data_IF_902264296785
#
_entry.id   IF_902264296785
#
_cell.length_a   1.000
_cell.length_b   1.000
_cell.length_c   1.000
_cell.angle_alpha   90.00
_cell.angle_beta   90.00
_cell.angle_gamma   90.00
#
_symmetry.space_group_name_H-M   'P 1'
#
loop_
_entity.id
_entity.type
_entity.pdbx_description
1 polymer ?
#
# COMPACT_ATOMS: atom_id res chain seq x y z
N UNK A 1 -3.74 92.65 24.89
CA UNK A 1 -4.34 93.57 25.30
C UNK A 1 -4.91 93.27 26.83
N UNK A 2 -4.77 93.73 28.28
CA UNK A 2 -5.26 93.35 28.88
C UNK A 2 -7.13 93.33 29.18
N UNK A 3 -7.40 92.25 29.39
CA UNK A 3 -8.57 92.03 29.59
C UNK A 3 -9.74 93.41 30.04
N UNK A 4 -9.14 94.49 30.90
CA UNK A 4 -9.94 95.35 31.23
C UNK A 4 -9.94 96.79 30.49
N UNK A 5 -9.01 96.56 29.05
CA UNK A 5 -9.41 97.47 28.52
C UNK A 5 -9.78 97.09 27.07
N UNK A 6 -9.90 95.89 26.71
CA UNK A 6 -10.79 95.08 26.26
C UNK A 6 -12.47 95.81 26.22
N UNK A 7 -12.40 95.20 27.23
CA UNK A 7 -14.17 95.08 27.75
C UNK A 7 -14.32 96.89 27.80
N UNK A 8 -13.46 97.99 28.30
CA UNK A 8 -13.34 99.59 28.28
C UNK A 8 -13.91 99.73 26.72
N UNK A 9 -13.27 99.16 25.81
CA UNK A 9 -13.59 99.48 24.59
C UNK A 9 -14.63 98.87 23.75
N UNK A 10 -14.93 97.48 23.93
CA UNK A 10 -16.16 97.07 23.53
C UNK A 10 -17.26 97.84 24.49
N UNK A 11 -17.32 98.03 25.64
CA UNK A 11 -18.46 98.99 25.91
C UNK A 11 -18.33 100.17 25.22
N UNK A 12 -17.50 101.14 24.76
CA UNK A 12 -17.34 102.52 24.19
C UNK A 12 -17.60 101.92 23.00
N UNK A 13 -17.22 100.46 21.93
CA UNK A 13 -18.00 100.44 20.24
C UNK A 13 -20.12 100.10 20.91
N UNK A 14 -19.98 99.48 21.53
CA UNK A 14 -21.16 98.75 22.13
C UNK A 14 -22.37 99.93 22.36
N UNK A 15 -21.89 101.05 22.60
CA UNK A 15 -22.96 102.34 22.71
C UNK A 15 -23.69 102.93 21.08
N UNK A 16 -22.91 102.83 20.57
CA UNK A 16 -23.37 102.62 19.03
C UNK A 16 -24.35 102.02 17.94
N UNK A 17 -25.04 102.30 17.24
CA UNK A 17 -25.73 101.08 17.07
C UNK A 17 -25.35 100.48 15.98
N UNK A 18 -24.45 100.87 15.47
CA UNK A 18 -23.37 100.77 14.63
C UNK A 18 -22.10 99.72 14.46
N UNK A 19 -21.83 100.23 15.66
CA UNK A 19 -20.87 99.45 16.42
C UNK A 19 -21.44 98.10 17.56
N UNK A 20 -22.85 97.92 18.05
CA UNK A 20 -23.18 96.72 18.11
C UNK A 20 -23.26 95.45 17.00
N UNK A 21 -23.55 96.48 15.88
CA UNK A 21 -23.71 95.27 14.71
C UNK A 21 -22.68 94.81 13.96
N UNK A 22 -21.38 95.79 14.54
CA UNK A 22 -19.81 95.08 14.11
C UNK A 22 -19.81 94.06 15.12
N UNK A 23 -19.89 94.48 16.63
CA UNK A 23 -19.76 93.11 17.30
C UNK A 23 -20.10 91.76 17.18
N UNK A 24 -21.52 92.03 16.59
CA UNK A 24 -22.19 90.54 16.43
C UNK A 24 -22.00 90.23 15.06
N UNK A 25 -21.70 90.83 14.12
CA UNK A 25 -20.66 90.39 12.95
C UNK A 25 -19.45 89.71 13.33
N UNK A 26 -18.16 90.50 14.06
CA UNK A 26 -17.23 89.86 14.08
C UNK A 26 -17.50 88.62 15.27
N UNK A 27 -18.02 88.52 15.72
CA UNK A 27 -18.33 87.38 16.95
C UNK A 27 -19.03 86.22 16.23
N UNK A 28 -19.54 86.56 14.94
CA UNK A 28 -19.99 85.62 14.20
C UNK A 28 -19.03 84.92 13.35
N UNK A 29 -18.18 85.72 12.93
CA UNK A 29 -17.24 85.63 11.96
C UNK A 29 -15.90 84.79 12.83
N UNK A 30 -15.60 85.13 14.06
CA UNK A 30 -15.17 84.16 14.73
C UNK A 30 -15.34 82.90 14.87
N UNK A 31 -16.62 82.67 14.95
CA UNK A 31 -17.08 81.32 15.77
C UNK A 31 -17.41 80.49 14.32
N UNK A 32 -17.26 81.07 13.15
CA UNK A 32 -17.48 80.05 11.76
C UNK A 32 -16.28 79.79 11.63
N UNK A 33 -15.02 80.36 11.97
CA UNK A 33 -13.39 80.06 11.55
C UNK A 33 -13.16 79.01 12.37
N UNK A 34 -13.68 79.07 13.99
CA UNK A 34 -13.24 78.28 14.62
C UNK A 34 -13.91 76.83 14.61
N UNK A 35 -15.40 77.28 14.37
CA UNK A 35 -15.68 75.82 13.99
C UNK A 35 -15.67 74.78 12.68
N UNK A 36 -15.09 75.62 11.74
CA UNK A 36 -14.48 74.82 10.23
C UNK A 36 -13.76 74.89 10.87
N UNK A 37 -12.39 75.22 11.88
CA UNK A 37 -11.53 73.92 12.37
C UNK A 37 -11.34 73.05 12.91
N UNK A 38 -12.65 73.35 14.01
CA UNK A 38 -12.59 71.92 14.54
C UNK A 38 -13.63 70.94 13.59
N UNK A 39 -14.06 71.19 12.95
CA UNK A 39 -14.30 70.16 11.56
C UNK A 39 -13.68 69.68 11.10
N UNK A 40 -12.93 70.71 10.23
CA UNK A 40 -11.24 69.84 9.79
C UNK A 40 -10.61 68.95 10.85
N UNK A 41 -10.36 69.47 11.61
CA UNK A 41 -9.51 68.44 13.19
C UNK A 41 -10.14 67.16 13.16
N UNK A 42 -11.55 67.25 13.26
CA UNK A 42 -12.43 65.96 13.41
C UNK A 42 -12.46 65.01 12.24
N UNK A 43 -11.82 65.71 11.10
CA UNK A 43 -12.15 65.19 9.58
C UNK A 43 -11.09 64.08 9.43
N UNK A 44 -9.99 65.27 9.80
CA UNK A 44 -8.86 64.69 10.02
C UNK A 44 -7.98 63.28 10.65
N UNK A 45 -9.11 63.33 12.38
CA UNK A 45 -8.92 62.46 13.15
C UNK A 45 -9.93 61.29 12.79
N UNK A 46 -10.77 61.74 12.04
CA UNK A 46 -11.64 60.09 11.52
C UNK A 46 -10.85 59.19 10.34
N UNK A 47 -10.73 60.26 9.44
CA UNK A 47 -9.32 59.35 8.63
C UNK A 47 -7.98 58.71 9.12
N UNK A 48 -7.17 59.48 10.04
CA UNK A 48 -6.45 59.16 10.70
C UNK A 48 -7.02 57.54 11.25
N UNK A 49 -7.83 57.45 11.92
CA UNK A 49 -9.00 56.16 12.80
C UNK A 49 -8.99 55.22 11.53
N UNK A 50 -9.37 55.57 10.57
CA UNK A 50 -9.50 54.91 9.24
C UNK A 50 -8.36 54.12 8.88
N UNK A 51 -7.30 55.05 8.30
CA UNK A 51 -6.25 54.23 8.06
C UNK A 51 -5.43 53.35 9.43
N UNK A 52 -5.85 53.50 10.39
CA UNK A 52 -4.96 52.59 11.34
C UNK A 52 -5.87 51.45 11.56
N UNK A 53 -7.54 51.57 11.45
CA UNK A 53 -7.90 50.46 10.62
C UNK A 53 -8.26 49.47 9.83
N UNK A 54 -8.02 50.14 8.78
CA UNK A 54 -7.54 49.17 7.14
C UNK A 54 -5.94 48.64 7.92
N UNK A 55 -4.85 49.32 8.22
CA UNK A 55 -3.68 48.32 8.74
C UNK A 55 -4.10 47.97 9.26
N UNK A 56 -4.82 47.59 10.16
CA UNK A 56 -4.48 46.49 11.29
C UNK A 56 -5.81 45.20 10.77
N UNK A 57 -6.74 45.74 9.68
CA UNK A 57 -7.13 44.51 8.95
C UNK A 57 -6.12 43.57 7.75
N UNK A 58 -5.09 44.88 7.26
CA UNK A 58 -4.21 43.95 6.47
C UNK A 58 -3.51 43.34 7.26
N UNK A 59 -2.91 43.69 8.71
CA UNK A 59 -2.62 43.30 9.35
C UNK A 59 -2.83 41.32 9.65
N UNK A 60 -3.69 41.45 10.16
CA UNK A 60 -4.67 40.36 10.38
C UNK A 60 -4.79 39.18 9.18
N UNK A 61 -5.13 39.98 8.15
CA UNK A 61 -5.29 38.74 6.85
C UNK A 61 -4.35 38.72 6.60
N UNK A 62 -3.07 39.19 6.42
CA UNK A 62 -1.64 38.52 6.44
C UNK A 62 -1.44 37.52 7.60
N UNK A 63 -2.27 37.35 8.76
CA UNK A 63 -1.54 36.91 9.83
C UNK A 63 -2.51 35.09 9.82
N UNK A 64 -3.88 35.38 9.11
CA UNK A 64 -4.49 34.48 9.00
C UNK A 64 -4.28 33.04 7.49
N UNK A 65 -3.65 34.05 6.42
CA UNK A 65 -3.07 33.46 5.20
C UNK A 65 -1.72 32.80 5.67
N UNK A 66 -0.76 33.20 6.68
CA UNK A 66 0.41 32.81 6.99
C UNK A 66 0.19 31.44 7.80
N UNK A 67 -0.96 31.64 8.58
CA UNK A 67 -1.54 30.59 9.34
C UNK A 67 -1.92 29.30 8.71
N UNK A 68 -2.80 29.30 7.29
CA UNK A 68 -3.20 28.64 6.63
C UNK A 68 -2.34 28.01 5.48
N UNK A 69 -1.09 28.61 5.15
CA UNK A 69 0.11 28.52 4.72
C UNK A 69 0.94 27.35 5.30
N UNK A 70 1.06 27.70 6.77
CA UNK A 70 1.64 26.90 7.84
C UNK A 70 0.99 25.37 7.49
N UNK A 71 -0.04 25.60 7.82
CA UNK A 71 -1.02 24.33 7.95
C UNK A 71 -0.75 23.35 7.15
N UNK A 72 -1.25 24.07 5.67
CA UNK A 72 -0.95 23.64 3.79
C UNK A 72 0.61 22.70 4.23
N UNK A 73 1.46 23.57 4.79
CA UNK A 73 2.99 23.17 4.80
C UNK A 73 2.83 21.74 5.45
N UNK A 74 2.38 21.88 6.93
CA UNK A 74 2.21 20.94 7.82
C UNK A 74 1.38 20.01 7.07
N UNK A 75 0.90 20.19 6.72
CA UNK A 75 -0.48 18.62 6.07
C UNK A 75 0.73 18.08 4.62
N UNK A 76 1.36 18.71 3.75
CA UNK A 76 1.99 18.58 2.99
C UNK A 76 3.45 17.52 2.97
N UNK A 77 3.81 18.20 4.34
CA UNK A 77 4.75 17.83 4.75
C UNK A 77 4.67 16.65 5.77
N UNK A 78 3.14 16.11 6.19
CA UNK A 78 2.58 14.91 6.48
C UNK A 78 2.53 13.79 5.52
N UNK A 79 1.94 14.52 4.56
CA UNK A 79 1.09 13.39 3.47
C UNK A 79 2.85 13.18 2.70
N UNK A 80 3.94 13.71 2.18
CA UNK A 80 5.17 13.77 2.06
C UNK A 80 6.15 12.71 2.76
N UNK A 81 5.84 12.32 4.60
CA UNK A 81 6.74 11.52 5.38
C UNK A 81 6.19 10.19 4.87
N UNK A 82 4.19 10.10 4.53
CA UNK A 82 3.78 9.19 4.44
C UNK A 82 3.92 8.60 3.18
N UNK A 83 4.04 9.33 1.91
CA UNK A 83 4.56 8.94 0.85
C UNK A 83 5.89 8.33 0.56
N UNK A 84 6.53 8.98 1.11
CA UNK A 84 8.18 8.64 1.79
C UNK A 84 8.14 7.25 2.50
N UNK A 85 7.28 6.88 3.45
CA UNK A 85 6.63 5.52 4.20
C UNK A 85 6.01 4.12 2.80
N UNK A 86 5.61 4.73 2.20
CA UNK A 86 5.10 3.96 0.83
C UNK A 86 6.36 3.85 -0.21
N UNK A 87 7.25 4.74 -0.72
CA UNK A 87 8.21 4.70 -0.96
C UNK A 87 9.01 3.27 -0.57
N UNK A 88 9.32 2.42 -1.46
CA UNK A 88 9.80 1.16 -0.53
C UNK A 88 10.89 1.26 0.05
N UNK A 89 11.42 0.76 0.97
CA UNK A 89 12.48 1.42 1.67
C UNK A 89 13.30 -0.19 0.82
N UNK A 90 14.42 0.14 1.01
CA UNK A 90 15.49 -0.76 0.27
C UNK A 90 15.11 -2.21 -0.06
N UNK A 91 14.47 -2.52 1.11
CA UNK A 91 13.55 -3.83 1.08
C UNK A 91 12.66 -4.13 -0.23
N UNK A 92 11.46 -3.18 -0.49
CA UNK A 92 10.26 -3.16 -0.48
C UNK A 92 10.61 -2.81 -2.30
N UNK A 93 11.71 -2.21 -3.02
CA UNK A 93 11.86 -2.06 -4.09
C UNK A 93 12.75 -3.32 -4.79
N UNK A 94 13.26 -3.86 -3.84
CA UNK A 94 14.02 -5.63 -4.25
C UNK A 94 13.02 -6.40 -4.43
N UNK A 95 11.41 -6.43 -3.37
CA UNK A 95 10.45 -6.63 -3.65
C UNK A 95 9.70 -6.52 -5.11
N UNK A 96 9.44 -5.79 -5.33
CA UNK A 96 8.69 -4.95 -6.70
C UNK A 96 9.74 -5.68 -7.82
N UNK A 97 10.80 -5.64 -7.91
CA UNK A 97 12.43 -6.09 -8.74
C UNK A 97 11.93 -7.31 -9.19
N UNK A 98 11.91 -7.77 -7.43
CA UNK A 98 11.79 -9.89 -7.82
C UNK A 98 11.03 -10.20 -7.94
N UNK A 99 9.43 -9.71 -8.15
CA UNK A 99 8.05 -9.45 -8.41
C UNK A 99 8.69 -10.00 -10.21
N UNK A 100 8.55 -8.79 -10.23
CA UNK A 100 9.03 -8.72 -11.67
C UNK A 100 9.88 -9.61 -12.44
N UNK A 101 10.93 -10.17 -11.63
CA UNK A 101 11.71 -10.96 -12.25
C UNK A 101 11.46 -12.31 -12.47
N UNK A 102 10.19 -12.61 -11.09
CA UNK A 102 9.77 -13.67 -11.36
C UNK A 102 8.72 -13.97 -12.13
N UNK A 103 8.01 -13.15 -12.56
CA UNK A 103 6.95 -13.19 -13.89
C UNK A 103 8.21 -13.20 -15.44
N UNK A 104 8.90 -12.46 -15.39
CA UNK A 104 9.69 -12.53 -16.35
C UNK A 104 10.15 -14.15 -16.17
N UNK A 105 10.60 -14.65 -15.37
CA UNK A 105 11.15 -16.17 -15.47
C UNK A 105 9.94 -17.01 -15.55
N UNK A 106 8.63 -16.58 -15.17
CA UNK A 106 7.61 -17.62 -15.42
C UNK A 106 7.19 -17.65 -17.26
N UNK A 107 7.22 -16.24 -17.74
CA UNK A 107 6.78 -16.35 -18.80
C UNK A 107 8.50 -17.55 -19.55
N UNK A 108 9.21 -17.54 -19.63
CA UNK A 108 10.28 -17.98 -20.12
C UNK A 108 10.05 -19.48 -19.82
N UNK A 109 9.93 -19.80 -18.32
CA UNK A 109 9.23 -21.66 -18.08
C UNK A 109 8.33 -21.94 -18.97
N UNK A 110 7.62 -21.22 -19.23
CA UNK A 110 5.96 -21.57 -19.39
C UNK A 110 6.22 -21.69 -21.15
N UNK A 111 6.87 -20.70 -21.44
CA UNK A 111 7.81 -20.66 -23.12
C UNK A 111 8.80 -21.78 -23.69
N UNK A 112 9.65 -22.19 -22.58
CA UNK A 112 10.50 -23.20 -22.87
C UNK A 112 9.84 -24.46 -22.45
N UNK A 113 8.77 -24.81 -21.51
CA UNK A 113 8.14 -26.08 -21.19
C UNK A 113 6.93 -26.31 -22.59
N UNK A 114 6.47 -25.41 -23.08
CA UNK A 114 5.26 -25.65 -24.46
C UNK A 114 6.15 -25.94 -25.33
N UNK A 115 7.32 -25.27 -25.67
CA UNK A 115 8.35 -25.70 -26.53
C UNK A 115 8.70 -27.37 -26.84
N UNK A 116 8.91 -27.43 -25.37
CA UNK A 116 9.52 -28.80 -24.90
C UNK A 116 8.81 -30.10 -25.07
N UNK A 117 7.25 -29.76 -25.12
CA UNK A 117 6.19 -30.59 -24.81
C UNK A 117 5.75 -31.01 -26.61
N UNK A 118 5.98 -29.34 -27.24
CA UNK A 118 5.11 -29.87 -28.68
C UNK A 118 6.62 -30.57 -29.30
N UNK A 119 7.94 -30.33 -28.88
CA UNK A 119 8.46 -30.84 -29.89
C UNK A 119 8.41 -32.84 -29.61
N UNK A 120 8.45 -32.70 -28.22
CA UNK A 120 8.33 -34.29 -27.72
C UNK A 120 7.10 -35.62 -28.72
N UNK A 121 5.96 -34.13 -28.44
CA UNK A 121 5.06 -34.43 -29.25
C UNK A 121 5.12 -34.66 -30.88
N UNK A 122 6.01 -34.20 -31.37
CA UNK A 122 6.04 -33.91 -32.75
C UNK A 122 6.87 -35.65 -33.60
N UNK A 123 7.75 -35.91 -32.34
CA UNK A 123 8.91 -37.11 -32.06
C UNK A 123 7.92 -38.13 -32.01
N UNK A 124 6.92 -38.37 -31.14
CA UNK A 124 5.98 -39.35 -30.70
C UNK A 124 5.13 -39.38 -32.27
N UNK A 125 4.89 -38.44 -32.45
CA UNK A 125 4.20 -39.18 -34.38
C UNK A 125 4.42 -39.11 -34.99
N UNK A 126 5.95 -38.49 -35.30
CA UNK A 126 7.30 -39.55 -36.22
C UNK A 126 7.44 -40.99 -36.28
N UNK A 127 7.84 -41.68 -34.57
CA UNK A 127 7.57 -42.78 -34.59
C UNK A 127 6.20 -43.42 -34.52
N UNK A 128 4.97 -43.22 -34.36
CA UNK A 128 4.04 -44.02 -34.43
C UNK A 128 3.89 -44.26 -35.79
N UNK A 129 4.35 -42.88 -37.08
CA UNK A 129 3.71 -43.09 -38.30
C UNK A 129 5.13 -44.06 -39.09
N UNK A 130 6.11 -44.51 -38.32
CA UNK A 130 7.13 -45.75 -38.36
C UNK A 130 6.83 -46.75 -38.39
N UNK A 131 6.17 -47.19 -37.12
CA UNK A 131 5.51 -48.21 -36.35
C UNK A 131 4.25 -48.63 -37.69
N UNK A 132 3.38 -47.36 -38.27
CA UNK A 132 2.53 -47.96 -39.19
C UNK A 132 3.10 -48.24 -40.61
N UNK A 133 4.29 -47.46 -40.62
CA UNK A 133 4.82 -47.88 -42.16
C UNK A 133 5.61 -49.73 -41.91
N UNK A 134 5.10 -50.60 -40.97
CA UNK A 134 5.96 -51.66 -40.75
C UNK A 134 7.41 -51.98 -40.42
N UNK A 135 7.86 -50.61 -39.47
CA UNK A 135 9.02 -50.72 -38.69
C UNK A 135 8.94 -51.72 -37.58
N UNK A 136 10.40 -52.03 -37.21
CA UNK A 136 10.71 -52.97 -36.17
C UNK A 136 10.04 -52.54 -34.83
N UNK A 137 9.20 -52.97 -34.12
CA UNK A 137 8.45 -52.23 -33.01
C UNK A 137 9.17 -51.87 -31.87
N UNK A 138 9.52 -52.63 -31.24
CA UNK A 138 10.41 -52.82 -29.84
C UNK A 138 11.25 -51.51 -30.07
N UNK A 139 12.43 -51.09 -30.50
CA UNK A 139 13.17 -50.03 -30.14
C UNK A 139 11.91 -48.99 -30.96
N UNK A 140 11.10 -48.75 -31.32
CA UNK A 140 10.41 -47.29 -31.36
C UNK A 140 9.35 -47.31 -30.52
N UNK A 141 8.97 -48.88 -29.75
CA UNK A 141 8.23 -48.60 -28.59
C UNK A 141 8.86 -47.88 -27.20
N UNK A 142 10.44 -48.41 -27.13
CA UNK A 142 11.48 -47.93 -26.30
C UNK A 142 11.65 -46.17 -26.26
N UNK A 143 11.95 -45.74 -27.54
CA UNK A 143 11.73 -44.01 -27.42
C UNK A 143 10.44 -43.57 -27.62
N UNK A 144 8.91 -44.05 -27.52
CA UNK A 144 8.12 -43.50 -27.50
C UNK A 144 7.92 -43.50 -25.75
N UNK A 145 8.42 -44.42 -25.31
CA UNK A 145 8.46 -44.06 -23.65
C UNK A 145 9.38 -43.24 -23.01
N UNK A 146 10.21 -43.39 -24.08
CA UNK A 146 11.40 -41.96 -23.66
C UNK A 146 10.66 -40.51 -23.75
N UNK A 147 10.44 -40.43 -24.94
CA UNK A 147 9.63 -39.15 -25.03
C UNK A 147 8.62 -38.73 -24.20
N UNK A 148 7.62 -39.60 -23.75
CA UNK A 148 6.63 -39.52 -22.96
C UNK A 148 7.21 -39.17 -21.69
N UNK A 149 8.79 -39.82 -21.14
CA UNK A 149 9.24 -39.13 -19.84
C UNK A 149 9.34 -37.58 -20.12
N UNK A 150 10.26 -37.28 -21.30
CA UNK A 150 10.36 -35.75 -21.53
C UNK A 150 9.15 -34.68 -21.13
N UNK A 151 8.38 -35.54 -21.68
CA UNK A 151 6.60 -34.78 -21.36
C UNK A 151 6.69 -34.84 -20.34
N UNK A 152 6.53 -35.98 -19.23
CA UNK A 152 6.46 -35.67 -18.01
C UNK A 152 7.32 -34.83 -17.34
N UNK A 153 8.18 -34.71 -17.49
CA UNK A 153 9.58 -34.28 -16.81
C UNK A 153 9.54 -32.45 -17.37
N UNK A 154 9.26 -32.09 -18.63
CA UNK A 154 8.63 -30.56 -19.16
C UNK A 154 7.23 -30.43 -18.73
N UNK A 155 6.69 -30.78 -18.18
CA UNK A 155 5.35 -30.77 -17.23
C UNK A 155 5.90 -30.39 -15.85
N UNK A 156 6.71 -31.11 -15.36
CA UNK A 156 7.13 -30.99 -13.90
C UNK A 156 7.71 -29.39 -13.49
N UNK A 157 8.59 -28.98 -14.65
CA UNK A 157 8.62 -27.61 -14.36
C UNK A 157 7.67 -26.38 -14.56
N UNK A 158 6.50 -26.78 -14.63
CA UNK A 158 5.39 -26.34 -14.30
C UNK A 158 5.00 -25.95 -12.68
N UNK A 159 5.85 -26.66 -11.95
CA UNK A 159 5.87 -26.66 -10.45
C UNK A 159 6.70 -25.21 -10.22
N UNK A 160 7.22 -25.00 -10.71
CA UNK A 160 8.06 -24.05 -10.62
C UNK A 160 7.24 -22.66 -10.96
N UNK A 161 6.94 -22.75 -11.91
CA UNK A 161 6.30 -21.59 -12.37
C UNK A 161 4.55 -21.15 -11.41
N UNK A 162 4.38 -22.62 -10.46
CA UNK A 162 3.63 -22.31 -9.70
C UNK A 162 4.18 -21.42 -8.47
N UNK A 163 5.08 -22.04 -7.98
CA UNK A 163 6.24 -21.45 -6.62
C UNK A 163 6.60 -19.94 -7.33
N UNK A 164 6.60 -19.39 -8.47
CA UNK A 164 6.85 -18.22 -8.45
C UNK A 164 5.91 -17.14 -8.90
N UNK A 165 4.25 -17.86 -9.82
CA UNK A 165 3.32 -17.54 -9.22
C UNK A 165 3.07 -16.85 -7.84
N UNK A 166 3.14 -17.79 -6.81
CA UNK A 166 2.95 -17.61 -5.36
C UNK A 166 3.84 -16.42 -5.20
N UNK A 167 4.60 -16.76 -5.01
CA UNK A 167 5.74 -15.33 -5.09
C UNK A 167 5.51 -13.82 -5.69
N UNK A 168 4.83 -13.62 -6.74
CA UNK A 168 4.19 -12.68 -7.26
C UNK A 168 2.80 -12.09 -6.56
N UNK A 169 2.10 -13.34 -6.09
CA UNK A 169 1.09 -12.87 -5.59
C UNK A 169 0.98 -12.25 -4.01
N UNK A 170 1.98 -12.87 -3.37
CA UNK A 170 2.67 -12.48 -1.88
C UNK A 170 2.90 -11.09 -2.26
N UNK A 171 3.52 -10.66 -3.37
CA UNK A 171 4.15 -8.89 -3.44
C UNK A 171 2.81 -8.38 -3.89
N UNK A 172 2.04 -8.61 -4.25
CA UNK A 172 0.82 -7.76 -4.61
C UNK A 172 0.04 -7.64 -3.43
N UNK A 173 -0.16 -8.77 -2.46
CA UNK A 173 -0.80 -8.58 -1.22
C UNK A 173 -0.49 -7.97 -0.43
N UNK A 174 1.23 -7.68 -0.16
CA UNK A 174 2.05 -6.38 0.40
C UNK A 174 1.79 -5.29 -0.50
N UNK A 175 1.17 -5.25 -1.40
CA UNK A 175 1.05 -3.94 -1.78
C UNK A 175 -0.65 -2.99 -1.79
N UNK A 176 -1.18 -4.20 -1.70
CA UNK A 176 -2.79 -4.49 -1.43
C UNK A 176 -3.04 -3.81 0.37
N UNK A 177 -2.86 -4.49 1.09
CA UNK A 177 -2.87 -3.98 2.74
C UNK A 177 -1.97 -3.02 2.96
N UNK A 178 -0.99 -2.33 2.05
CA UNK A 178 0.11 -0.98 2.28
C UNK A 178 -1.11 0.34 1.54
N UNK A 179 -1.71 -0.24 0.61
CA UNK A 179 -2.63 0.83 -0.53
C UNK A 179 -3.83 1.22 1.22
N UNK A 180 -4.27 -0.57 1.25
CA UNK A 180 -5.21 -0.53 2.38
C UNK A 180 -5.12 0.58 3.96
N UNK A 181 -4.07 0.52 4.40
CA UNK A 181 -3.35 1.16 5.37
C UNK A 181 -3.40 2.92 4.88
N UNK A 182 -3.03 3.33 3.52
CA UNK A 182 -3.05 4.41 3.54
C UNK A 182 -4.61 5.29 3.22
N UNK A 183 -5.39 4.38 3.22
CA UNK A 183 -6.87 4.67 2.55
C UNK A 183 -7.45 5.07 4.30
N UNK A 184 -6.74 4.16 5.12
CA UNK A 184 -7.97 4.00 6.66
C UNK A 184 -7.14 5.54 7.00
N UNK A 185 -6.33 5.96 6.62
CA UNK A 185 -5.08 7.07 7.41
C UNK A 185 -6.06 8.33 6.55
N UNK A 186 -6.37 8.04 5.66
CA UNK A 186 -6.98 9.12 5.12
C UNK A 186 -8.64 9.60 5.12
N UNK A 187 -8.82 8.76 5.76
CA UNK A 187 -10.20 8.98 6.63
C UNK A 187 -11.49 8.89 5.01
N UNK A 188 -11.52 7.90 4.22
CA UNK A 188 -12.45 7.76 3.57
C UNK A 188 -13.17 6.47 4.38
N UNK A 189 -14.10 7.02 5.35
CA UNK A 189 -15.13 6.25 6.42
C UNK A 189 -16.10 6.02 5.15
N UNK A 190 -16.33 5.38 4.15
CA UNK A 190 -16.94 4.99 2.92
C UNK A 190 -16.55 4.04 2.65
N UNK A 191 -15.66 2.99 2.38
CA UNK A 191 -14.98 1.61 2.54
C UNK A 191 -15.19 1.03 3.36
N UNK A 192 -16.11 -0.19 3.43
CA UNK A 192 -16.24 -0.93 4.93
C UNK A 192 -15.68 -2.09 4.27
N UNK A 193 -14.58 -2.65 5.95
CA UNK A 193 -13.98 -3.56 5.49
C UNK A 193 -14.25 -5.02 4.94
N UNK A 194 -15.60 -4.97 4.46
CA UNK A 194 -16.26 -6.09 4.23
C UNK A 194 -16.38 -6.24 2.67
N UNK A 195 -15.79 -4.84 1.81
CA UNK A 195 -16.04 -4.04 0.25
C UNK A 195 -14.61 -4.56 0.28
N UNK A 196 -13.85 -5.12 1.00
CA UNK A 196 -12.08 -5.58 0.28
C UNK A 196 -12.17 -6.48 0.33
N UNK A 197 -11.79 -7.49 -1.07
CA UNK A 197 -11.35 -8.48 -1.43
C UNK A 197 -10.46 -9.50 -0.44
N UNK A 198 -11.16 -10.19 0.19
CA UNK A 198 -10.54 -11.34 1.31
C UNK A 198 -9.14 -11.98 0.18
N UNK A 199 -7.97 -11.57 0.54
CA UNK A 199 -6.89 -12.40 0.10
C UNK A 199 -7.53 -14.09 -0.06
N UNK A 200 -7.03 -14.79 -1.27
CA UNK A 200 -7.29 -16.19 -1.09
C UNK A 200 -6.33 -16.70 -0.65
N UNK A 201 -7.09 -17.50 1.00
CA UNK A 201 -6.47 -18.00 1.62
C UNK A 201 -6.24 -19.24 0.67
N UNK A 202 -5.31 -19.58 0.43
CA UNK A 202 -4.75 -21.31 0.35
C UNK A 202 -4.78 -22.62 0.70
N UNK A 203 -6.42 -23.03 0.92
CA UNK A 203 -6.62 -23.62 1.97
C UNK A 203 -6.45 -25.23 1.79
N UNK A 204 -4.74 -25.67 0.79
CA UNK A 204 -4.91 -26.64 0.50
C UNK A 204 -3.99 -27.05 1.39
N UNK A 205 -4.15 -28.79 1.90
CA UNK A 205 -3.06 -29.36 3.12
C UNK A 205 -1.90 -29.44 2.84
N UNK A 206 -1.38 -29.16 1.70
CA UNK A 206 0.12 -28.93 1.41
C UNK A 206 0.06 -27.79 1.15
N UNK A 207 -0.11 -26.56 1.71
CA UNK A 207 0.13 -25.39 1.79
C UNK A 207 1.39 -25.06 2.14
N UNK A 208 1.60 -25.71 3.48
CA UNK A 208 3.10 -25.34 3.99
C UNK A 208 4.15 -26.11 3.19
N UNK A 209 4.41 -26.66 2.01
CA UNK A 209 5.82 -27.28 1.66
C UNK A 209 5.71 -26.69 0.54
N UNK A 210 5.20 -25.42 -0.12
CA UNK A 210 5.20 -24.59 -1.12
C UNK A 210 6.91 -23.42 -0.78
N UNK A 211 7.26 -23.60 0.11
CA UNK A 211 9.01 -22.81 0.27
C UNK A 211 9.91 -23.33 -0.66
N UNK A 212 9.93 -23.37 -1.77
CA UNK A 212 10.78 -23.38 -2.49
C UNK A 212 11.97 -23.02 -1.93
N UNK A 213 13.27 -23.70 -3.02
CA UNK A 213 14.57 -23.16 -2.19
C UNK A 213 15.13 -21.70 -2.92
N UNK A 214 15.98 -21.13 -1.79
CA UNK A 214 16.40 -20.04 -2.05
C UNK A 214 16.73 -19.59 -3.13
N UNK A 215 16.87 -18.27 -3.45
CA UNK A 215 17.32 -17.20 -4.74
C UNK A 215 18.67 -17.67 -5.12
N UNK A 216 19.37 -18.29 -3.89
CA UNK A 216 20.95 -19.05 -3.67
C UNK A 216 20.39 -20.22 -4.11
N UNK A 217 20.26 -20.93 -5.16
CA UNK A 217 20.18 -22.40 -5.07
C UNK A 217 21.24 -23.25 -4.58
N UNK A 218 20.82 -24.22 -3.87
CA UNK A 218 21.98 -25.02 -3.24
C UNK A 218 23.03 -25.10 -4.56
N UNK A 219 24.06 -24.93 -4.38
CA UNK A 219 24.96 -25.77 -5.21
C UNK A 219 25.16 -27.14 -5.50
N UNK A 220 25.36 -27.62 -6.52
CA UNK A 220 26.27 -29.00 -6.47
C UNK A 220 27.30 -29.65 -5.49
N UNK A 221 27.96 -28.82 -5.27
CA UNK A 221 28.90 -29.15 -4.19
C UNK A 221 28.82 -29.11 -2.81
N UNK A 222 27.42 -28.13 -2.82
CA UNK A 222 27.10 -28.43 -1.44
C UNK A 222 26.44 -29.33 -1.32
N UNK A 223 26.07 -29.76 -1.63
CA UNK A 223 24.93 -31.03 -2.11
C UNK A 223 25.77 -32.00 -1.58
N UNK A 224 27.19 -32.33 -2.54
CA UNK A 224 28.00 -33.24 -1.99
C UNK A 224 28.95 -33.42 -0.81
N UNK A 225 29.11 -31.73 -0.66
CA UNK A 225 29.76 -31.58 0.84
C UNK A 225 28.76 -32.21 1.73
N UNK A 226 27.48 -32.29 1.92
CA UNK A 226 26.30 -32.67 3.04
C UNK A 226 26.37 -34.28 2.76
N UNK A 227 26.38 -34.34 1.73
CA UNK A 227 26.52 -35.83 1.48
C UNK A 227 27.60 -36.93 1.35
N UNK A 228 28.54 -36.03 1.51
CA UNK A 228 29.96 -36.83 1.96
C UNK A 228 30.54 -36.15 3.26
N UNK A 229 29.80 -35.32 4.28
CA UNK A 229 29.75 -35.14 5.40
C UNK A 229 28.65 -36.62 6.33
N UNK A 230 28.07 -37.28 5.71
CA UNK A 230 27.41 -38.27 5.82
C UNK A 230 28.35 -39.45 5.54
N UNK A 231 29.10 -39.44 4.96
CA UNK A 231 30.23 -40.76 5.01
C UNK A 231 31.33 -40.85 5.24
N UNK A 232 31.51 -39.84 6.41
CA UNK A 232 32.91 -40.11 6.88
C UNK A 232 32.17 -39.53 8.19
N UNK A 233 32.39 -40.50 9.43
CA UNK A 233 32.52 -39.93 10.59
C UNK A 233 33.39 -40.81 10.86
N UNK A 234 34.64 -40.16 11.60
CA UNK A 234 35.83 -40.93 12.41
C UNK A 234 35.18 -41.69 13.47
N UNK A 235 36.16 -43.36 13.17
CA UNK A 235 35.68 -44.17 14.37
C UNK A 235 36.33 -43.70 15.66
N UNK A 236 36.05 -42.67 16.45
CA UNK A 236 36.53 -42.21 17.90
C UNK A 236 35.57 -41.54 18.68
N UNK A 237 34.41 -42.25 18.77
CA UNK A 237 33.51 -41.96 20.30
C UNK A 237 32.71 -43.48 20.13
N UNK A 238 34.10 -44.65 20.28
CA UNK A 238 32.96 -45.69 21.21
C UNK A 238 33.53 -45.34 23.27
N UNK A 239 32.79 -44.85 23.72
CA UNK A 239 32.78 -44.72 24.62
C UNK A 239 31.05 -44.52 25.73
N UNK A 240 30.43 -45.71 26.20
CA UNK A 240 29.74 -45.73 27.69
C UNK A 240 28.15 -45.44 26.80
N UNK A 241 27.91 -47.18 26.60
CA UNK A 241 26.13 -46.92 26.10
C UNK A 241 25.47 -46.79 28.07
N UNK A 242 24.76 -45.52 28.12
CA UNK A 242 24.09 -45.12 28.62
C UNK A 242 22.50 -45.87 28.20
N UNK A 243 21.57 -46.72 29.63
CA UNK A 243 20.55 -47.76 28.73
C UNK A 243 19.35 -46.14 28.66
N UNK A 244 18.20 -46.26 28.20
CA UNK A 244 17.19 -45.49 27.94
C UNK A 244 15.64 -46.20 28.48
N UNK A 245 15.31 -45.62 28.78
CA UNK A 245 14.17 -46.64 29.54
C UNK A 245 13.31 -46.76 28.74
N UNK A 246 12.77 -48.01 28.91
CA UNK A 246 11.42 -48.81 28.43
C UNK A 246 10.23 -48.01 28.74
N UNK A 247 8.88 -48.20 27.12
CA UNK A 247 7.88 -47.36 27.55
C UNK A 247 6.89 -48.19 27.98
N UNK A 248 6.13 -47.53 28.94
CA UNK A 248 4.83 -47.80 29.36
C UNK A 248 3.56 -48.50 28.79
N UNK A 249 2.66 -49.68 28.97
CA UNK A 249 1.64 -49.88 28.32
C UNK A 249 0.63 -49.03 28.35
N UNK A 250 -0.25 -49.06 27.25
CA UNK A 250 -1.37 -48.65 27.27
C UNK A 250 -3.01 -48.81 27.89
N UNK A 251 -3.52 -48.00 28.71
CA UNK A 251 -4.67 -48.60 28.97
C UNK A 251 -5.82 -49.07 28.53
N UNK A 252 -6.26 -50.29 29.31
CA UNK A 252 -7.62 -51.19 29.04
C UNK A 252 -8.97 -50.21 28.49
N UNK A 253 -9.60 -51.10 27.85
CA UNK A 253 -11.19 -50.12 27.17
C UNK A 253 -12.22 -50.88 28.57
N UNK A 254 -13.22 -49.77 28.43
CA UNK A 254 -14.65 -50.37 28.63
C UNK A 254 -15.21 -48.76 28.43
N UNK A 255 -16.43 -49.04 27.96
CA UNK A 255 -17.38 -49.95 27.02
C UNK A 255 -18.66 -49.42 26.43
N UNK A 256 -18.64 -49.84 25.22
CA UNK A 256 -20.57 -50.37 24.60
C UNK A 256 -21.04 -49.00 24.44
N UNK A 257 -21.59 -48.65 22.92
CA UNK A 257 -22.76 -48.18 22.85
C UNK A 257 -23.27 -48.90 21.41
N UNK A 258 -24.54 -49.27 20.95
CA UNK A 258 -24.59 -50.03 19.86
C UNK A 258 -24.89 -49.63 18.56
N UNK A 259 -25.10 -50.20 17.06
CA UNK A 259 -24.79 -50.04 15.93
C UNK A 259 -26.13 -49.22 15.22
N UNK A 260 -26.22 -48.25 14.55
CA UNK A 260 -26.84 -47.17 13.17
C UNK A 260 -26.45 -46.79 12.60
N UNK A 261 -26.71 -46.44 11.38
CA UNK A 261 -26.61 -47.39 10.23
C UNK A 261 -25.20 -46.61 8.68
N UNK A 262 -24.66 -47.74 8.34
CA UNK A 262 -23.74 -47.26 7.56
C UNK A 262 -24.00 -46.16 6.32
N UNK A 263 -23.70 -44.58 6.60
CA UNK A 263 -24.07 -43.42 5.62
C UNK A 263 -22.99 -43.74 4.15
N UNK A 264 -23.13 -44.23 2.88
CA UNK A 264 -22.83 -44.46 1.87
C UNK A 264 -21.95 -43.35 1.43
N UNK A 265 -20.76 -44.00 1.55
CA UNK A 265 -19.15 -43.18 0.88
C UNK A 265 -19.78 -42.83 -0.73
N UNK A 266 -19.78 -41.12 -1.14
CA UNK A 266 -20.03 -40.76 -2.58
C UNK A 266 -18.67 -41.02 -3.37
N UNK A 267 -19.14 -42.37 -4.21
CA UNK A 267 -17.99 -42.77 -5.51
C UNK A 267 -17.77 -41.53 -6.30
N UNK A 268 -17.07 -41.29 -7.24
CA UNK A 268 -16.24 -40.38 -8.18
C UNK A 268 -17.36 -40.11 -8.53
N UNK A 269 -17.28 -38.94 -9.08
CA UNK A 269 -17.97 -38.06 -9.84
C UNK A 269 -18.96 -38.66 -11.52
N UNK A 270 -19.98 -39.13 -11.25
CA UNK A 270 -20.65 -39.70 -12.37
C UNK A 270 -20.93 -39.12 -14.11
N UNK A 271 -20.18 -39.09 -14.72
CA UNK A 271 -20.18 -38.43 -16.57
C UNK A 271 -21.34 -37.86 -16.59
N UNK A 272 -22.45 -37.95 -16.23
CA UNK A 272 -23.73 -37.21 -16.32
C UNK A 272 -23.75 -35.58 -15.90
N UNK A 273 -22.94 -35.77 -14.65
CA UNK A 273 -22.86 -34.22 -14.07
C UNK A 273 -21.79 -33.76 -14.90
N UNK A 274 -21.34 -34.32 -15.72
CA UNK A 274 -20.06 -33.36 -16.52
C UNK A 274 -21.01 -32.98 -17.78
N UNK A 275 -21.57 -33.51 -18.56
CA UNK A 275 -22.55 -33.35 -19.91
C UNK A 275 -23.57 -31.96 -19.19
N UNK A 276 -23.65 -32.11 -17.83
CA UNK A 276 -25.11 -31.19 -17.68
C UNK A 276 -24.35 -29.47 -17.26
N UNK A 277 -22.90 -29.67 -17.39
CA UNK A 277 -21.79 -28.18 -17.60
C UNK A 277 -21.58 -27.36 -18.57
N UNK A 278 -21.80 -28.42 -19.60
CA UNK A 278 -20.84 -27.54 -20.93
C UNK A 278 -22.64 -28.32 -22.44
N UNK A 279 -23.89 -27.91 -21.51
CA UNK A 279 -25.41 -28.25 -22.81
C UNK A 279 -25.76 -27.22 -22.56
#
# INVERSE_FOLDING_TARGET
MPESDFQQIEEFISRTPRGRLFLREHTRRAQTGVADEVRSLVADLRDLWRQQADANNLVNRVQVLRHELQDMSATISHARREIAALSPSEDGNDRFSTATNELDAIIVSTERASSEILTSSERILEMIGTLRSGGDSADLYSRIEGEVMEIFTACSFQDLTGQRTTKVINVLRYIEQRIGSMIAIWGVDNIKPEELPKAPVDSRPDSHLLHGPSLDGIRQNEVDDLMSGFATIPAVLAGSAEVAPKPAPPPAAAAAAEPEPEEAVPHPLNQSAIDALFG
#
